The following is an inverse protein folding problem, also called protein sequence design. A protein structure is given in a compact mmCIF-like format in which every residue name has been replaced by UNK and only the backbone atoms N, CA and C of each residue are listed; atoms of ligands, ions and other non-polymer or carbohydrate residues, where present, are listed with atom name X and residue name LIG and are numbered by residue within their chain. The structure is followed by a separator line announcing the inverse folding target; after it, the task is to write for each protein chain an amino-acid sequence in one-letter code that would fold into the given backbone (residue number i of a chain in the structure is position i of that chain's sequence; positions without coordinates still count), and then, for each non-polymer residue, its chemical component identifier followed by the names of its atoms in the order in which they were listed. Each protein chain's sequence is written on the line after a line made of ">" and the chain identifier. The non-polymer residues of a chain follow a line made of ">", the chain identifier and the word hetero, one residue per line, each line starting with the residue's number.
data_IF_888883751776
#
_entry.id   IF_888883751776
#
_cell.length_a   1.000
_cell.length_b   1.000
_cell.length_c   1.000
_cell.angle_alpha   90.00
_cell.angle_beta   90.00
_cell.angle_gamma   90.00
#
_symmetry.space_group_name_H-M   'P 1'
#
loop_
_entity.id
_entity.type
_entity.pdbx_description
1 polymer ?
#
# COMPACT_ATOMS: atom_id res chain seq x y z
N UNK A 1 16.48 -32.47 42.69
CA UNK A 1 15.33 -31.82 42.44
C UNK A 1 14.96 -31.73 40.66
N UNK A 2 14.15 -32.52 40.42
CA UNK A 2 13.92 -32.38 39.13
C UNK A 2 12.75 -32.19 38.68
N UNK A 3 12.77 -31.17 37.39
CA UNK A 3 11.68 -30.96 37.09
C UNK A 3 10.46 -31.56 35.99
N UNK A 4 9.77 -32.53 36.86
CA UNK A 4 8.91 -33.35 36.35
C UNK A 4 7.61 -32.64 35.41
N UNK A 5 7.66 -31.58 35.18
CA UNK A 5 6.61 -30.73 34.58
C UNK A 5 6.50 -30.80 32.57
N UNK A 6 7.51 -31.51 31.98
CA UNK A 6 8.19 -30.87 30.95
C UNK A 6 6.95 -32.23 30.12
N UNK A 7 7.05 -33.26 30.36
CA UNK A 7 6.46 -34.05 29.52
C UNK A 7 4.66 -33.98 29.10
N UNK A 8 4.09 -33.62 29.98
CA UNK A 8 2.81 -33.52 29.78
C UNK A 8 2.32 -32.51 29.02
N UNK A 9 2.66 -31.14 29.46
CA UNK A 9 2.80 -29.86 28.11
C UNK A 9 3.01 -29.88 26.89
N UNK A 10 4.29 -30.82 26.30
CA UNK A 10 4.79 -31.27 24.83
C UNK A 10 3.24 -32.04 24.63
N UNK A 11 2.66 -33.38 25.64
CA UNK A 11 1.72 -33.68 24.63
C UNK A 11 0.19 -33.09 24.52
N UNK A 12 -0.02 -32.22 25.85
CA UNK A 12 -0.91 -31.34 25.16
C UNK A 12 -0.74 -30.09 23.76
N UNK A 13 0.11 -29.39 24.38
CA UNK A 13 0.84 -28.87 23.00
C UNK A 13 0.65 -29.36 20.79
N UNK A 14 1.21 -30.71 21.46
CA UNK A 14 1.08 -31.46 19.95
C UNK A 14 -0.06 -32.22 19.36
N UNK A 15 -1.03 -32.44 20.23
CA UNK A 15 -2.63 -32.54 20.03
C UNK A 15 -3.46 -31.80 20.01
N UNK A 16 -2.89 -30.24 20.52
CA UNK A 16 -3.43 -29.21 19.86
C UNK A 16 -3.66 -28.23 18.53
N UNK A 17 -2.09 -29.03 18.16
CA UNK A 17 -1.62 -28.54 16.86
C UNK A 17 -2.09 -29.77 15.91
N UNK A 18 -1.93 -30.62 16.24
CA UNK A 18 -2.99 -32.08 15.35
C UNK A 18 -3.88 -32.00 14.74
N UNK A 19 -5.04 -31.42 16.52
CA UNK A 19 -6.39 -31.26 16.28
C UNK A 19 -7.01 -29.90 15.33
N UNK A 20 -6.20 -28.99 15.39
CA UNK A 20 -5.80 -27.72 14.49
C UNK A 20 -5.86 -27.71 13.02
N UNK A 21 -4.77 -28.57 13.05
CA UNK A 21 -4.28 -29.08 11.20
C UNK A 21 -5.36 -29.78 10.50
N UNK A 22 -5.66 -30.93 11.48
CA UNK A 22 -6.91 -31.76 10.63
C UNK A 22 -8.10 -30.95 10.33
N UNK A 23 -8.84 -30.04 11.74
CA UNK A 23 -10.19 -29.30 11.93
C UNK A 23 -9.88 -28.49 10.20
N UNK A 24 -8.86 -28.03 9.77
CA UNK A 24 -8.42 -27.02 8.59
C UNK A 24 -8.71 -27.86 7.52
N UNK A 25 -7.95 -28.93 7.25
CA UNK A 25 -8.03 -30.00 6.54
C UNK A 25 -9.91 -30.44 5.91
N UNK A 26 -10.28 -31.04 7.21
CA UNK A 26 -11.53 -31.29 6.72
C UNK A 26 -12.44 -30.36 6.31
N UNK A 27 -12.34 -28.65 6.96
CA UNK A 27 -13.05 -28.11 6.29
C UNK A 27 -13.19 -27.52 4.68
N UNK A 28 -11.79 -27.91 4.48
CA UNK A 28 -11.23 -27.80 3.38
C UNK A 28 -11.36 -28.79 1.93
N UNK A 29 -11.74 -30.49 2.18
CA UNK A 29 -12.08 -31.27 1.53
C UNK A 29 -13.76 -31.18 1.10
N UNK A 30 -15.07 -30.93 2.41
CA UNK A 30 -16.29 -30.87 2.17
C UNK A 30 -16.25 -29.53 1.25
N UNK A 31 -15.62 -28.34 1.61
CA UNK A 31 -16.23 -26.91 0.98
C UNK A 31 -15.75 -26.89 -1.11
N UNK A 32 -15.43 -28.33 -1.47
CA UNK A 32 -15.36 -27.87 -3.00
C UNK A 32 -16.39 -28.61 -3.56
N UNK A 33 -17.54 -28.61 -2.96
CA UNK A 33 -18.45 -28.95 -3.94
C UNK A 33 -19.90 -27.90 -4.20
N UNK A 34 -19.57 -27.14 -3.28
CA UNK A 34 -20.65 -25.91 -3.26
C UNK A 34 -20.13 -24.73 -3.28
N UNK A 35 -19.02 -24.36 -4.03
CA UNK A 35 -18.29 -23.16 -4.14
C UNK A 35 -19.25 -22.15 -4.40
N UNK A 36 -19.73 -21.20 -3.14
CA UNK A 36 -20.78 -20.10 -3.78
C UNK A 36 -20.06 -19.25 -4.64
N UNK A 37 -21.02 -19.03 -5.57
CA UNK A 37 -20.45 -17.95 -7.06
C UNK A 37 -19.92 -17.04 -6.07
N UNK A 38 -18.82 -16.02 -5.86
CA UNK A 38 -17.87 -15.14 -4.80
C UNK A 38 -18.74 -13.89 -5.28
N UNK A 39 -19.65 -13.43 -5.03
CA UNK A 39 -20.29 -12.16 -5.27
C UNK A 39 -19.13 -11.15 -5.97
N UNK A 40 -19.95 -10.60 -7.18
CA UNK A 40 -19.33 -9.60 -7.49
C UNK A 40 -19.10 -8.08 -7.19
N UNK A 41 -19.71 -8.00 -5.87
CA UNK A 41 -19.82 -6.89 -4.74
C UNK A 41 -18.86 -7.33 -3.21
N UNK A 42 -18.55 -8.65 -3.56
CA UNK A 42 -17.51 -9.11 -2.18
C UNK A 42 -16.22 -8.89 -2.61
N UNK A 43 -16.28 -9.31 -4.06
CA UNK A 43 -15.14 -8.92 -4.78
C UNK A 43 -14.42 -7.78 -5.11
N UNK A 44 -15.42 -6.77 -5.06
CA UNK A 44 -15.02 -4.75 -5.36
C UNK A 44 -15.01 -4.53 -3.93
N UNK A 45 -15.57 -4.77 -3.40
CA UNK A 45 -15.46 -4.14 -1.67
C UNK A 45 -13.83 -4.21 -1.10
N UNK A 46 -13.53 -5.65 -1.21
CA UNK A 46 -12.38 -6.14 -0.71
C UNK A 46 -10.83 -4.96 -2.14
N UNK A 47 -10.72 -5.17 -3.23
CA UNK A 47 -10.60 -4.54 -4.01
C UNK A 47 -10.34 -3.38 -3.82
N UNK A 48 -11.47 -2.61 -3.33
CA UNK A 48 -11.61 -1.06 -2.84
C UNK A 48 -11.32 -0.53 -1.55
N UNK A 49 -11.25 -2.23 -0.82
CA UNK A 49 -10.40 -1.47 0.84
C UNK A 49 -8.92 -1.46 0.42
N UNK A 50 -8.43 -2.59 -0.31
CA UNK A 50 -7.14 -3.28 -0.95
C UNK A 50 -6.43 -1.98 -1.08
N UNK A 51 -7.08 -0.98 -2.58
CA UNK A 51 -6.86 -0.12 -3.25
C UNK A 51 -6.43 0.97 -2.10
N UNK A 52 -7.73 1.32 -1.59
CA UNK A 52 -7.15 2.68 -0.39
C UNK A 52 -6.09 1.92 1.04
N UNK A 53 -6.07 1.07 1.22
CA UNK A 53 -4.59 0.07 2.15
C UNK A 53 -3.38 0.65 1.50
N UNK A 54 -3.53 0.32 0.02
CA UNK A 54 -2.09 0.63 -0.55
C UNK A 54 -1.94 2.16 -1.27
N UNK A 55 -2.81 3.18 -1.30
CA UNK A 55 -2.50 4.14 -1.76
C UNK A 55 -2.48 5.20 -0.63
N UNK A 56 -3.12 4.93 0.72
CA UNK A 56 -3.07 5.72 1.99
C UNK A 56 -1.41 5.31 2.60
N UNK A 57 -0.79 4.00 2.39
CA UNK A 57 0.37 3.71 2.48
C UNK A 57 1.63 3.91 1.50
N UNK A 58 1.12 4.53 0.40
CA UNK A 58 1.83 4.95 -0.54
C UNK A 58 2.38 6.47 -0.25
N UNK A 59 0.95 7.05 0.48
CA UNK A 59 0.85 8.46 0.07
C UNK A 59 1.93 8.93 2.05
N UNK A 60 1.88 7.54 3.02
CA UNK A 60 2.61 7.67 4.16
C UNK A 60 4.11 7.50 4.23
N UNK A 61 4.17 6.64 3.22
CA UNK A 61 5.51 6.85 2.15
C UNK A 61 6.41 7.58 1.93
N UNK A 62 5.51 8.63 1.01
CA UNK A 62 6.20 9.65 0.75
C UNK A 62 6.66 10.61 1.87
N UNK A 63 5.51 10.69 2.58
CA UNK A 63 5.43 11.90 3.74
C UNK A 63 6.95 11.47 4.67
N UNK A 64 7.06 10.48 4.81
CA UNK A 64 8.81 9.36 5.59
C UNK A 64 9.83 10.19 5.10
N UNK A 65 9.32 9.91 3.45
CA UNK A 65 10.52 10.36 2.46
C UNK A 65 11.17 11.62 3.10
N UNK A 66 9.55 12.06 2.65
CA UNK A 66 10.01 14.00 3.00
C UNK A 66 10.53 14.57 4.55
N UNK A 67 10.30 14.12 5.25
CA UNK A 67 10.78 14.22 6.68
C UNK A 67 12.12 13.33 6.74
N UNK A 68 12.78 12.37 5.97
CA UNK A 68 14.19 12.19 5.98
C UNK A 68 15.19 12.30 4.95
N UNK A 69 14.42 13.77 4.15
CA UNK A 69 14.80 14.14 2.93
C UNK A 69 15.77 13.57 2.16
N UNK A 70 14.80 12.21 1.73
CA UNK A 70 15.16 11.76 0.65
C UNK A 70 14.55 11.95 -0.36
N UNK A 71 14.70 12.81 -1.56
CA UNK A 71 14.17 13.08 -2.44
C UNK A 71 14.45 12.43 -4.03
N UNK A 72 14.05 12.71 -5.15
CA UNK A 72 14.21 11.79 -6.12
C UNK A 72 15.84 11.74 -7.05
N UNK A 73 16.17 12.91 -6.31
CA UNK A 73 17.35 13.12 -6.63
C UNK A 73 18.62 12.46 -6.04
N UNK A 74 18.22 11.35 -4.90
CA UNK A 74 19.02 10.80 -4.42
C UNK A 74 18.99 9.33 -5.45
N UNK A 75 19.71 8.82 -6.07
CA UNK A 75 19.43 8.02 -7.44
C UNK A 75 19.05 6.46 -6.95
N UNK A 76 19.20 6.24 -5.07
CA UNK A 76 19.45 4.57 -4.91
C UNK A 76 18.30 5.04 -4.00
N UNK A 77 18.48 5.48 -3.05
CA UNK A 77 17.77 5.56 -1.73
C UNK A 77 16.41 5.34 -1.58
N UNK A 78 15.32 6.61 -2.95
CA UNK A 78 14.03 6.28 -2.77
C UNK A 78 13.66 4.43 -3.31
N UNK A 79 14.64 4.43 -4.58
CA UNK A 79 14.43 3.17 -5.35
C UNK A 79 13.99 2.02 -4.32
N UNK A 80 15.09 2.14 -3.73
CA UNK A 80 14.90 1.04 -2.19
C UNK A 80 13.73 1.44 -1.50
N UNK A 81 13.20 2.58 -1.03
CA UNK A 81 12.39 2.79 -0.36
C UNK A 81 11.43 2.25 -0.84
N UNK A 82 10.90 2.70 -2.02
CA UNK A 82 9.95 2.43 -3.18
C UNK A 82 9.58 1.03 -3.55
N UNK A 83 10.86 0.03 -3.02
CA UNK A 83 10.72 -1.07 -3.50
C UNK A 83 10.18 -1.79 -2.00
N UNK A 84 10.92 -1.56 -0.96
CA UNK A 84 10.31 -1.89 0.16
C UNK A 84 8.64 -1.60 0.28
N UNK A 85 8.77 -0.57 0.54
CA UNK A 85 7.15 0.09 0.21
C UNK A 85 5.98 -0.85 -0.50
N UNK A 86 6.31 -0.85 -1.70
CA UNK A 86 5.34 -1.58 -2.42
C UNK A 86 5.08 -2.76 -2.16
N UNK A 87 6.08 -3.70 -1.82
CA UNK A 87 6.52 -5.27 -1.18
C UNK A 87 5.25 -5.34 0.27
N UNK A 88 5.80 -4.50 1.38
CA UNK A 88 5.16 -4.32 2.06
C UNK A 88 3.42 -4.24 2.14
N UNK A 89 3.60 -3.03 1.23
CA UNK A 89 2.01 -2.62 1.30
C UNK A 89 0.85 -3.33 0.27
N UNK A 90 1.83 -4.23 -0.46
CA UNK A 90 1.02 -5.31 -1.76
C UNK A 90 0.82 -6.26 -0.38
N UNK A 91 1.50 -6.33 0.15
CA UNK A 91 1.30 -7.71 1.36
C UNK A 91 0.04 -7.48 2.53
N UNK A 92 -0.04 -6.15 2.88
CA UNK A 92 -0.97 -5.41 3.84
C UNK A 92 -2.07 -5.39 3.34
N UNK A 93 -2.23 -5.05 1.37
CA UNK A 93 -3.47 -4.60 1.21
C UNK A 93 -4.12 -5.89 1.20
N UNK A 94 -3.21 -7.35 0.21
CA UNK A 94 -4.20 -8.41 0.31
C UNK A 94 -4.44 -9.00 1.95
N UNK A 95 -4.14 -8.99 2.85
CA UNK A 95 -3.85 -9.45 4.18
C UNK A 95 -4.54 -8.77 4.60
N UNK A 96 -5.31 -7.90 4.96
CA UNK A 96 -6.67 -6.79 5.19
C UNK A 96 -7.67 -6.72 4.24
N UNK A 97 -7.50 -6.49 2.81
CA UNK A 97 -8.89 -6.47 2.04
C UNK A 97 -10.13 -7.30 2.57
N UNK A 98 -10.10 -7.88 2.91
CA UNK A 98 -10.92 -8.48 3.79
C UNK A 98 -11.85 -8.17 5.05
N UNK A 99 -10.65 -7.14 5.84
CA UNK A 99 -11.39 -6.58 6.93
C UNK A 99 -12.73 -5.96 6.92
N UNK A 100 -12.97 -5.05 6.11
CA UNK A 100 -14.56 -4.23 6.38
C UNK A 100 -15.62 -5.59 6.16
N UNK A 101 -15.88 -6.65 5.49
CA UNK A 101 -16.44 -7.55 5.51
C UNK A 101 -16.57 -8.13 6.68
N UNK A 102 -15.18 -8.84 7.53
CA UNK A 102 -15.56 -9.80 8.34
C UNK A 102 -15.75 -8.72 9.67
N UNK A 103 -15.70 -7.09 9.60
CA UNK A 103 -16.34 -6.56 10.50
C UNK A 103 -17.82 -6.16 10.94
N UNK A 104 -18.33 -6.19 9.37
CA UNK A 104 -19.43 -6.41 9.22
C UNK A 104 -20.41 -7.64 10.03
N UNK A 105 -20.04 -8.53 8.91
CA UNK A 105 -20.45 -9.56 9.50
C UNK A 105 -20.53 -10.06 11.23
N UNK A 106 -19.19 -9.50 11.84
CA UNK A 106 -19.27 -10.01 12.81
C UNK A 106 -20.28 -9.20 13.77
N UNK A 107 -20.36 -7.77 12.82
CA UNK A 107 -21.62 -7.11 13.42
C UNK A 107 -23.29 -7.50 13.26
N UNK A 108 -23.24 -8.25 12.17
CA UNK A 108 -24.68 -8.69 11.75
C UNK A 108 -24.95 -9.80 12.80
N UNK A 109 -24.15 -10.77 12.86
CA UNK A 109 -24.23 -12.00 13.88
C UNK A 109 -23.88 -11.62 15.21
N UNK A 110 -24.03 -10.62 15.70
CA UNK A 110 -24.01 -9.36 17.36
C UNK A 110 -25.11 -9.44 17.32
N UNK A 111 -25.65 -8.48 16.37
CA UNK A 111 -27.15 -8.03 16.49
C UNK A 111 -28.55 -9.25 16.10
N UNK A 112 -28.09 -9.87 15.63
CA UNK A 112 -28.96 -11.06 15.79
C UNK A 112 -29.24 -11.85 17.18
N UNK A 113 -28.15 -11.90 18.42
CA UNK A 113 -28.18 -12.03 19.82
C UNK A 113 -28.77 -11.26 20.35
N UNK A 114 -30.36 -11.15 20.77
CA UNK A 114 -30.49 -9.74 21.88
C UNK A 114 -29.55 -10.19 23.52
N UNK A 115 -29.21 -10.80 23.71
CA UNK A 115 -28.00 -10.87 25.30
C UNK A 115 -26.49 -10.59 24.61
N UNK A 116 -26.66 -10.81 23.28
CA UNK A 116 -24.99 -10.45 22.73
C UNK A 116 -24.56 -8.90 22.85
N UNK A 117 -25.93 -8.11 22.87
CA UNK A 117 -26.01 -6.61 22.38
C UNK A 117 -25.44 -5.61 23.64
N UNK A 118 -25.37 -6.26 25.25
CA UNK A 118 -24.65 -5.76 25.94
C UNK A 118 -23.10 -5.93 25.88
N UNK A 119 -22.59 -6.65 24.64
CA UNK A 119 -20.90 -7.00 24.93
C UNK A 119 -20.58 -5.89 23.75
N UNK A 120 -21.44 -5.38 22.98
CA UNK A 120 -21.22 -4.58 21.59
C UNK A 120 -21.10 -3.00 22.42
N UNK A 121 -21.68 -2.72 23.35
CA UNK A 121 -21.61 -1.63 24.51
C UNK A 121 -20.08 -2.03 24.90
N UNK A 122 -19.47 -2.45 25.19
CA UNK A 122 -17.95 -2.90 25.81
C UNK A 122 -17.16 -3.19 24.20
N UNK A 123 -17.30 -2.56 23.24
CA UNK A 123 -16.43 -2.16 21.83
C UNK A 123 -15.92 -1.47 22.90
N UNK A 124 -15.06 -1.30 24.07
CA UNK A 124 -13.80 -0.87 24.56
C UNK A 124 -12.92 -1.60 23.83
N UNK A 125 -12.12 -1.49 22.75
CA UNK A 125 -12.19 -0.05 21.77
C UNK A 125 -12.34 -0.91 20.38
N UNK A 126 -12.69 0.11 19.47
CA UNK A 126 -12.50 -0.75 17.12
C UNK A 126 -11.18 -0.84 17.32
N UNK A 127 -10.24 -0.41 18.60
CA UNK A 127 -8.15 -0.46 18.22
C UNK A 127 -8.20 -1.58 18.42
N UNK A 128 -8.89 -2.22 19.59
CA UNK A 128 -8.71 -3.99 20.23
C UNK A 128 -8.91 -5.09 19.13
N UNK A 129 -10.40 -4.74 18.50
CA UNK A 129 -10.59 -5.52 17.58
C UNK A 129 -9.51 -5.24 16.17
N UNK A 130 -9.03 -4.48 15.60
CA UNK A 130 -8.07 -4.01 14.74
C UNK A 130 -7.15 -4.91 14.79
N UNK A 131 -6.13 -4.34 16.53
CA UNK A 131 -5.19 -5.33 16.75
C UNK A 131 -5.30 -6.61 17.14
N UNK A 132 -6.41 -7.34 17.40
CA UNK A 132 -6.10 -8.63 17.49
C UNK A 132 -6.34 -9.19 15.90
N UNK A 133 -6.99 -8.50 15.11
CA UNK A 133 -7.13 -9.07 13.68
C UNK A 133 -5.57 -8.88 13.01
N UNK A 134 -5.33 -7.63 13.47
CA UNK A 134 -3.46 -7.68 12.75
C UNK A 134 -2.93 -8.57 13.28
N UNK A 135 -2.55 -8.90 14.55
CA UNK A 135 -1.96 -10.07 15.41
C UNK A 135 -2.33 -11.34 14.46
N UNK A 136 -3.40 -11.82 14.39
CA UNK A 136 -3.94 -13.13 13.97
C UNK A 136 -3.70 -13.36 12.52
N UNK A 137 -4.13 -11.90 11.90
CA UNK A 137 -3.27 -12.01 10.39
C UNK A 137 -1.69 -12.19 10.22
N UNK A 138 -1.36 -11.69 10.86
CA UNK A 138 0.17 -11.54 10.61
C UNK A 138 0.66 -13.07 11.33
N UNK A 139 0.15 -13.15 12.28
CA UNK A 139 0.65 -15.01 12.72
C UNK A 139 0.24 -15.79 11.67
N UNK A 140 -1.05 -15.63 10.87
CA UNK A 140 -1.96 -16.89 9.53
C UNK A 140 -0.84 -16.75 8.57
N UNK A 141 -0.04 -15.58 8.42
CA UNK A 141 0.76 -15.40 6.96
C UNK A 141 1.64 -16.18 6.95
N UNK A 142 1.61 -17.36 6.30
CA UNK A 142 2.64 -18.36 5.93
C UNK A 142 3.86 -17.27 4.79
N UNK A 143 5.44 -17.67 5.50
CA UNK A 143 6.25 -16.94 5.02
C UNK A 143 6.73 -17.28 3.95
N UNK A 144 6.09 -18.16 3.24
CA UNK A 144 6.40 -18.54 1.70
C UNK A 144 5.42 -18.06 0.66
N UNK A 145 4.12 -17.29 1.72
CA UNK A 145 3.61 -16.48 0.36
C UNK A 145 4.19 -15.37 0.47
N UNK A 146 4.83 -14.68 1.50
CA UNK A 146 5.15 -13.51 1.40
C UNK A 146 5.92 -13.71 -0.20
N UNK A 147 7.14 -13.93 -1.04
CA UNK A 147 7.12 -13.30 -1.95
C UNK A 147 6.47 -13.09 -3.08
N UNK A 148 5.22 -14.08 -2.99
CA UNK A 148 4.31 -14.30 -4.12
C UNK A 148 3.30 -12.83 -3.84
N UNK A 149 3.14 -12.43 -2.71
CA UNK A 149 2.30 -11.18 -2.23
C UNK A 149 3.54 -10.10 -3.30
N UNK A 150 4.93 -9.71 -2.90
CA UNK A 150 5.83 -8.92 -3.07
C UNK A 150 5.83 -9.15 -4.68
N UNK A 151 5.91 -10.43 -5.43
CA UNK A 151 6.00 -10.03 -6.75
C UNK A 151 4.76 -9.78 -7.31
N UNK A 152 3.73 -10.23 -7.23
CA UNK A 152 2.43 -9.79 -7.69
C UNK A 152 2.47 -8.50 -7.14
N UNK A 153 2.49 -7.83 -6.22
CA UNK A 153 2.73 -6.34 -6.30
C UNK A 153 3.03 -5.60 -6.68
N UNK A 154 4.49 -5.64 -6.88
CA UNK A 154 5.30 -5.14 -8.05
C UNK A 154 5.19 -5.22 -9.56
N UNK A 155 4.65 -6.50 -10.17
CA UNK A 155 4.02 -6.52 -11.41
C UNK A 155 2.75 -5.59 -11.83
N UNK A 156 1.92 -6.14 -10.81
CA UNK A 156 0.71 -5.00 -10.87
C UNK A 156 0.86 -3.59 -11.12
N UNK A 157 1.63 -3.18 -9.88
CA UNK A 157 2.58 -1.81 -9.88
C UNK A 157 3.01 -1.20 -11.50
N UNK A 158 3.87 -2.15 -12.15
CA UNK A 158 4.68 -1.83 -13.21
C UNK A 158 3.46 -2.08 -14.23
N UNK A 159 2.43 -2.48 -14.29
CA UNK A 159 1.77 -3.05 -15.07
C UNK A 159 1.26 -1.84 -15.42
N UNK A 160 0.66 -0.99 -14.33
CA UNK A 160 -0.04 0.03 -13.86
C UNK A 160 0.93 1.96 -14.49
N UNK A 161 2.02 1.36 -15.15
CA UNK A 161 2.72 2.44 -15.27
C UNK A 161 3.29 3.06 -14.11
N UNK A 162 3.55 2.49 -13.06
CA UNK A 162 4.41 2.86 -11.49
C UNK A 162 5.94 3.04 -11.81
N UNK A 163 6.39 3.94 -11.49
CA UNK A 163 7.74 3.97 -11.15
C UNK A 163 8.05 4.45 -9.45
N UNK A 164 8.93 3.58 -9.32
CA UNK A 164 9.70 3.12 -7.64
C UNK A 164 10.23 5.15 -7.62
N UNK A 165 10.63 5.33 -8.50
CA UNK A 165 11.29 6.60 -8.21
C UNK A 165 10.28 8.06 -7.79
N UNK A 166 8.74 7.80 -8.49
CA UNK A 166 7.84 8.87 -9.03
C UNK A 166 7.15 8.16 -7.28
N UNK A 167 7.44 7.54 -6.18
CA UNK A 167 7.02 7.29 -4.94
C UNK A 167 7.57 8.74 -4.06
N UNK A 168 8.89 9.04 -4.47
CA UNK A 168 9.63 9.66 -3.81
C UNK A 168 8.88 11.35 -4.14
N UNK A 169 9.45 11.88 -3.29
CA UNK A 169 8.85 13.33 -3.21
C UNK A 169 10.04 14.28 -4.36
N UNK A 170 9.76 15.49 -4.90
CA UNK A 170 9.94 15.83 -5.80
C UNK A 170 11.57 16.58 -5.03
N UNK A 171 12.88 16.98 -5.62
CA UNK A 171 13.61 17.44 -4.86
C UNK A 171 13.62 18.49 -4.50
N UNK A 172 13.45 18.92 -3.55
CA UNK A 172 13.16 20.18 -2.63
C UNK A 172 14.91 20.90 -2.73
N UNK A 173 15.40 20.68 -3.12
CA UNK A 173 17.23 21.43 -3.51
C UNK A 173 16.57 22.27 -4.90
N UNK A 174 16.31 21.27 -5.79
CA UNK A 174 15.73 22.12 -7.33
C UNK A 174 13.93 22.65 -7.15
N UNK A 175 14.08 23.59 -6.22
CA UNK A 175 13.05 24.12 -6.60
C UNK A 175 12.90 24.34 -7.86
N UNK A 176 11.67 23.63 -8.92
CA UNK A 176 11.64 23.83 -10.18
C UNK A 176 12.09 24.73 -11.27
N UNK A 177 12.05 24.87 -12.32
CA UNK A 177 11.87 25.78 -13.49
C UNK A 177 11.10 27.03 -12.63
N UNK A 178 9.81 26.37 -11.99
CA UNK A 178 8.81 27.80 -11.58
C UNK A 178 9.55 28.29 -10.17
N UNK A 179 10.33 28.28 -9.91
CA UNK A 179 11.05 28.91 -8.15
C UNK A 179 12.07 30.26 -8.38
N UNK A 180 12.49 30.04 -9.92
CA UNK A 180 13.09 30.94 -10.65
C UNK A 180 12.37 31.68 -11.15
N UNK A 181 11.22 33.04 -11.09
CA UNK A 181 10.61 33.75 -11.10
C UNK A 181 11.42 34.64 -12.54
N UNK A 182 12.69 34.75 -12.70
CA UNK A 182 13.65 35.57 -13.79
C UNK A 182 13.44 34.41 -14.66
N UNK A 183 13.28 33.42 -14.67
CA UNK A 183 13.53 32.23 -15.36
C UNK A 183 11.97 31.31 -15.95
N UNK A 184 11.36 31.83 -15.59
CA UNK A 184 9.41 31.66 -15.83
C UNK A 184 9.45 32.71 -17.05
N UNK A 185 8.52 31.84 -18.26
CA UNK A 185 8.06 32.45 -19.04
C UNK A 185 7.20 33.80 -18.50
N UNK A 186 7.07 34.58 -18.92
CA UNK A 186 5.88 35.47 -18.59
C UNK A 186 4.56 35.09 -19.33
N UNK A 187 3.67 34.58 -18.53
CA UNK A 187 2.20 34.31 -18.62
C UNK A 187 1.89 35.29 -19.89
N UNK A 188 1.61 34.38 -21.37
CA UNK A 188 0.97 35.16 -22.63
C UNK A 188 0.05 34.24 -22.65
N UNK A 189 -0.92 34.57 -23.51
CA UNK A 189 -1.93 33.77 -24.21
C UNK A 189 -1.35 33.23 -25.40
N UNK A 190 -0.31 33.84 -25.96
CA UNK A 190 0.36 32.84 -27.27
C UNK A 190 0.95 31.77 -26.64
N UNK A 191 1.09 30.81 -27.37
CA UNK A 191 1.73 29.36 -27.31
C UNK A 191 3.52 29.42 -27.56
N UNK A 192 4.81 29.22 -26.49
CA UNK A 192 5.80 29.61 -26.65
C UNK A 192 6.48 29.73 -28.24
N UNK A 193 7.45 30.34 -28.47
CA UNK A 193 7.54 30.44 -29.43
C UNK A 193 9.21 29.60 -29.41
N UNK A 194 9.41 29.07 -30.95
CA UNK A 194 10.90 28.19 -30.81
C UNK A 194 11.99 28.50 -29.89
N UNK A 195 12.82 29.92 -29.88
CA UNK A 195 13.41 30.70 -28.70
C UNK A 195 13.12 30.07 -27.55
N UNK A 196 11.96 30.00 -26.92
CA UNK A 196 11.52 29.78 -26.03
C UNK A 196 11.60 28.24 -25.71
N UNK A 197 10.94 27.49 -25.94
CA UNK A 197 10.85 25.78 -26.44
C UNK A 197 12.10 25.17 -26.46
N UNK A 198 13.49 26.19 -27.28
CA UNK A 198 14.53 25.87 -27.02
C UNK A 198 15.40 26.11 -25.87
N UNK A 199 14.88 26.87 -24.99
CA UNK A 199 15.53 27.59 -24.06
C UNK A 199 15.20 26.52 -22.81
N UNK A 200 13.41 26.73 -22.83
CA UNK A 200 13.23 25.47 -21.71
C UNK A 200 13.87 24.12 -21.80
N UNK A 201 13.61 23.28 -23.14
CA UNK A 201 14.63 22.03 -23.41
C UNK A 201 16.03 21.99 -22.85
N UNK A 202 16.35 22.85 -22.99
CA UNK A 202 18.40 23.46 -22.79
C UNK A 202 17.97 23.55 -21.17
N UNK A 203 17.33 23.98 -20.49
CA UNK A 203 16.88 24.50 -18.55
C UNK A 203 16.33 22.74 -18.31
N UNK A 204 15.59 22.35 -19.11
CA UNK A 204 15.18 20.77 -18.49
C UNK A 204 15.65 19.97 -18.71
N UNK A 205 16.65 20.08 -19.52
CA UNK A 205 17.97 19.12 -19.89
C UNK A 205 19.05 19.05 -18.47
N UNK A 206 19.27 20.51 -18.00
CA UNK A 206 20.25 20.90 -16.87
C UNK A 206 19.86 20.67 -16.09
N UNK A 207 18.58 20.99 -16.11
CA UNK A 207 17.89 20.47 -14.13
C UNK A 207 17.35 19.57 -13.61
N UNK A 208 16.61 18.80 -15.02
CA UNK A 208 15.82 17.78 -14.75
C UNK A 208 13.82 18.06 -14.90
N UNK A 209 13.70 16.94 -15.37
CA UNK A 209 12.02 17.46 -15.28
C UNK A 209 11.63 17.37 -13.46
N UNK A 210 10.84 18.31 -12.92
CA UNK A 210 10.19 18.64 -11.53
C UNK A 210 9.39 17.45 -11.28
N UNK A 211 8.62 16.85 -12.08
CA UNK A 211 8.27 15.29 -11.87
C UNK A 211 8.52 14.07 -11.67
N UNK A 212 9.20 13.76 -13.10
CA UNK A 212 9.85 12.61 -12.28
C UNK A 212 11.87 12.46 -12.37
N UNK A 213 12.08 13.87 -12.34
CA UNK A 213 14.00 13.93 -12.41
C UNK A 213 14.96 13.75 -13.04
N UNK A 214 13.87 13.13 -14.42
CA UNK A 214 14.79 12.65 -15.45
C UNK A 214 15.19 13.77 -16.49
N UNK A 215 16.88 13.90 -16.77
CA UNK A 215 17.38 14.88 -17.35
C UNK A 215 17.76 14.46 -18.97
N UNK A 216 17.63 12.63 -19.33
CA UNK A 216 17.56 12.91 -20.43
C UNK A 216 16.75 11.77 -21.23
N UNK A 217 16.71 12.09 -22.72
CA UNK A 217 16.01 12.16 -23.55
C UNK A 217 14.33 12.48 -23.28
N UNK A 218 13.52 13.27 -22.41
CA UNK A 218 12.84 13.27 -22.46
C UNK A 218 12.25 14.87 -23.19
N UNK A 219 11.27 15.13 -24.32
CA UNK A 219 10.88 16.51 -24.86
C UNK A 219 10.42 17.05 -23.10
N UNK A 220 10.72 18.32 -22.59
CA UNK A 220 10.21 19.25 -21.73
C UNK A 220 9.16 20.26 -22.41
N UNK A 221 8.35 19.40 -21.71
CA UNK A 221 6.94 20.58 -21.81
C UNK A 221 6.93 21.05 -20.89
N UNK A 222 6.52 22.21 -20.82
CA UNK A 222 6.04 23.25 -19.79
C UNK A 222 4.90 23.53 -19.57
N UNK A 223 3.91 22.75 -18.58
CA UNK A 223 2.43 23.18 -18.66
C UNK A 223 2.37 24.68 -18.49
N UNK A 224 1.53 25.14 -18.85
CA UNK A 224 0.83 26.52 -19.21
C UNK A 224 0.50 26.91 -17.61
N UNK A 225 0.95 27.60 -17.35
CA UNK A 225 -0.06 28.00 -15.50
C UNK A 225 -1.15 28.83 -16.50
N UNK A 226 -2.97 28.56 -15.98
CA UNK A 226 -3.69 29.49 -17.07
C UNK A 226 -3.48 31.28 -16.06
N UNK A 227 -3.41 32.27 -17.32
CA UNK A 227 -3.06 33.79 -17.03
C UNK A 227 -4.06 33.78 -15.58
N UNK A 228 -3.79 34.50 -14.72
CA UNK A 228 -4.10 34.89 -13.75
C UNK A 228 -5.21 35.85 -14.19
N UNK A 229 -6.28 35.98 -13.85
CA UNK A 229 -7.23 36.86 -13.96
C UNK A 229 -7.22 38.10 -13.24
#
# INVERSE_FOLDING_TARGET
>A
MGNSASAKDASYWERLCTNMTTSQQISRAEDTKDIPSISLSILASDALTGGVIFWCGLSLAQVMQKCLRVSSATPIIPQMIGCVSIASLSTASVSYAAFPRKLLQDYNESSALPWKSNQWKKISTFYEYITDFFQIRMQTMSLGMLPIHWMMGFAIFRILGGRMLAIAPSDYRFLGAFHRTESSASATQMYAGDKMRLMMQSFGRKTGCHTCGNRRHSLYHADHMPPNE
#
